data_IF_061954593653
#
_entry.id   IF_061954593653
#
_cell.length_a   1.000
_cell.length_b   1.000
_cell.length_c   1.000
_cell.angle_alpha   90.00
_cell.angle_beta   90.00
_cell.angle_gamma   90.00
#
_symmetry.space_group_name_H-M   'P 1'
#
loop_
_entity.id
_entity.type
_entity.pdbx_description
1 polymer ?
#
# COMPACT_ATOMS: atom_id res chain seq x y z
N UNK A 1 15.10 4.13 3.82
CA UNK A 1 13.59 5.48 3.18
C UNK A 1 12.42 4.17 3.33
N UNK A 2 11.56 4.87 3.43
CA UNK A 2 10.37 4.31 3.79
C UNK A 2 9.06 5.28 3.59
N UNK A 3 7.83 4.49 3.53
CA UNK A 3 6.85 5.08 2.39
C UNK A 3 5.54 4.91 2.97
N UNK A 4 4.30 5.72 3.22
CA UNK A 4 3.10 5.03 3.39
C UNK A 4 1.91 6.28 3.37
N UNK A 5 0.94 5.72 3.35
CA UNK A 5 -0.10 6.31 3.08
C UNK A 5 -1.42 5.86 3.69
N UNK A 6 -2.58 6.57 4.34
CA UNK A 6 -3.80 6.03 4.91
C UNK A 6 -4.97 7.14 4.25
N UNK A 7 -6.50 6.67 4.11
CA UNK A 7 -7.48 7.29 3.44
C UNK A 7 -8.51 6.78 4.56
N UNK A 8 -9.26 7.89 4.42
CA UNK A 8 -10.65 8.05 5.59
C UNK A 8 -11.68 7.56 4.11
N UNK A 9 -12.76 7.10 4.13
CA UNK A 9 -13.44 6.87 3.40
C UNK A 9 -14.99 7.78 3.36
N UNK A 10 -15.26 8.33 4.61
CA UNK A 10 -16.18 9.09 4.64
C UNK A 10 -16.00 10.39 3.83
N UNK A 11 -15.15 10.89 4.08
CA UNK A 11 -14.85 12.01 2.85
C UNK A 11 -13.88 12.18 2.09
N UNK A 12 -13.05 10.92 2.35
CA UNK A 12 -11.81 11.12 1.54
C UNK A 12 -10.30 11.96 1.78
N UNK A 13 -10.56 11.82 3.04
CA UNK A 13 -9.23 12.77 3.69
C UNK A 13 -8.38 11.38 3.86
N UNK A 14 -7.01 12.18 3.98
CA UNK A 14 -6.28 11.19 3.67
C UNK A 14 -4.65 11.97 3.82
N UNK A 15 -3.67 10.95 4.73
CA UNK A 15 -2.16 11.71 4.90
C UNK A 15 -1.38 10.32 4.52
N UNK A 16 -0.24 11.17 4.05
CA UNK A 16 0.79 10.32 3.13
C UNK A 16 2.74 10.67 3.51
N UNK A 17 2.98 9.96 3.91
CA UNK A 17 4.80 10.20 4.06
C UNK A 17 5.40 9.37 2.83
N UNK A 18 6.72 10.02 2.65
CA UNK A 18 7.45 9.44 1.38
C UNK A 18 9.09 9.79 1.79
N UNK A 19 9.79 8.77 1.69
CA UNK A 19 11.21 8.56 1.42
C UNK A 19 11.64 9.27 3.20
N UNK A 20 10.95 8.63 4.40
CA UNK A 20 11.09 9.19 5.77
C UNK A 20 12.28 8.03 5.98
N UNK A 21 13.18 8.08 7.16
CA UNK A 21 14.21 7.34 7.32
C UNK A 21 14.34 7.63 8.71
N UNK A 22 13.22 8.49 9.99
CA UNK A 22 13.62 7.95 11.34
C UNK A 22 12.40 7.66 11.55
N UNK A 23 11.07 8.41 11.54
CA UNK A 23 10.19 7.55 11.89
C UNK A 23 9.85 6.28 12.25
N UNK A 24 9.93 5.88 13.05
CA UNK A 24 9.59 4.19 13.55
C UNK A 24 8.61 3.68 12.95
N UNK A 25 7.19 4.20 12.77
CA UNK A 25 5.91 3.63 12.25
C UNK A 25 5.76 5.05 10.67
N UNK A 26 5.84 4.36 10.13
CA UNK A 26 5.68 5.60 8.81
C UNK A 26 4.07 5.76 8.79
N UNK A 27 3.54 4.93 8.97
CA UNK A 27 2.03 4.64 8.77
C UNK A 27 1.05 5.98 10.20
N UNK A 28 2.25 5.83 11.20
CA UNK A 28 1.52 6.77 12.17
C UNK A 28 2.11 8.16 11.68
N UNK A 29 3.26 8.26 10.95
CA UNK A 29 3.15 9.62 10.33
C UNK A 29 1.82 9.53 9.01
N UNK A 30 2.07 9.11 8.18
CA UNK A 30 0.74 9.86 7.60
C UNK A 30 -0.57 9.46 7.99
N UNK A 31 -0.30 8.87 9.36
CA UNK A 31 -2.23 9.26 10.05
C UNK A 31 -2.12 11.05 10.64
N UNK A 32 -0.85 10.88 10.97
CA UNK A 32 -0.56 12.30 11.91
C UNK A 32 -0.94 13.61 10.70
N UNK A 33 -0.02 13.27 9.40
CA UNK A 33 -0.23 14.26 8.47
C UNK A 33 -2.18 14.46 8.30
N UNK A 34 -2.44 13.28 7.76
CA UNK A 34 -4.26 13.67 7.60
C UNK A 34 -4.99 14.14 9.04
N UNK A 35 -4.56 14.00 10.34
CA UNK A 35 -5.20 14.63 11.50
C UNK A 35 -4.96 15.74 11.91
N UNK A 36 -3.71 15.67 11.84
CA UNK A 36 -2.82 17.49 11.71
C UNK A 36 -2.30 18.15 11.13
N UNK A 37 -2.39 18.00 9.64
CA UNK A 37 -1.97 19.14 8.71
C UNK A 37 -3.14 19.99 8.11
N UNK A 38 -3.39 20.68 7.29
CA UNK A 38 -3.99 21.03 6.10
C UNK A 38 -3.58 20.40 4.87
N UNK A 39 -2.62 19.52 5.12
CA UNK A 39 -1.80 18.85 3.50
C UNK A 39 -1.86 17.41 3.49
N UNK A 40 -2.30 16.40 2.32
CA UNK A 40 -2.13 15.07 2.45
C UNK A 40 -0.82 14.65 2.10
N UNK A 41 0.21 15.25 1.92
CA UNK A 41 1.92 14.71 1.66
C UNK A 41 2.46 15.29 2.16
N UNK A 42 3.59 14.73 2.57
CA UNK A 42 4.95 15.02 2.99
C UNK A 42 6.17 14.23 2.30
N UNK A 43 7.16 14.62 2.34
CA UNK A 43 8.49 13.62 1.91
C UNK A 43 10.21 14.08 2.78
N UNK A 44 10.54 13.04 2.42
CA UNK A 44 11.75 13.43 2.83
C UNK A 44 12.32 13.48 4.84
N UNK A 45 13.35 14.62 4.42
CA UNK A 45 13.63 15.18 5.85
C UNK A 45 12.32 15.74 6.37
N UNK A 46 12.07 16.82 5.65
CA UNK A 46 10.88 17.31 6.20
C UNK A 46 9.59 16.45 6.58
N UNK A 47 9.22 15.21 5.87
CA UNK A 47 8.31 14.19 6.54
C UNK A 47 8.65 13.94 8.37
N UNK A 48 10.35 13.57 8.30
CA UNK A 48 10.74 13.08 9.42
C UNK A 48 10.47 14.04 10.67
N UNK A 49 11.01 15.57 10.21
CA UNK A 49 10.64 16.88 10.99
C UNK A 49 9.35 17.16 11.97
N UNK A 50 8.31 16.91 10.48
CA UNK A 50 6.88 16.68 10.77
C UNK A 50 6.56 15.93 12.26
N UNK A 51 7.36 14.51 11.82
CA UNK A 51 6.49 13.21 12.48
C UNK A 51 6.88 13.70 14.04
N UNK A 52 8.65 13.69 13.98
CA UNK A 52 8.91 14.58 15.53
C UNK A 52 8.55 15.19 15.97
N UNK A 53 8.34 16.68 15.41
CA UNK A 53 7.13 17.63 16.14
C UNK A 53 5.60 17.07 16.52
N UNK A 54 5.39 16.02 15.78
CA UNK A 54 3.93 15.41 16.66
C UNK A 54 4.33 14.94 17.29
N UNK A 55 5.09 14.37 17.87
CA UNK A 55 5.59 13.72 18.93
C UNK A 55 5.63 12.14 18.90
N UNK A 56 5.92 12.18 17.58
CA UNK A 56 6.11 10.23 17.36
C UNK A 56 7.40 9.82 17.47
N UNK A 57 7.58 8.67 17.92
CA UNK A 57 9.02 7.66 18.12
C UNK A 57 9.90 7.91 16.98
N UNK A 58 10.40 8.21 17.27
CA UNK A 58 11.97 8.64 16.27
C UNK A 58 13.04 7.89 16.53
N UNK A 59 13.80 6.73 15.71
CA UNK A 59 14.65 5.95 15.77
C UNK A 59 15.88 6.19 15.01
N UNK A 60 17.30 5.51 14.86
CA UNK A 60 18.44 5.76 14.00
C UNK A 60 17.78 5.30 13.00
N UNK A 61 18.14 5.00 11.44
CA UNK A 61 17.54 4.22 10.18
C UNK A 61 17.97 3.18 10.62
N UNK A 62 19.67 2.51 11.19
CA UNK A 62 19.92 1.18 11.46
C UNK A 62 18.36 0.34 12.25
N UNK A 63 17.78 0.78 12.80
CA UNK A 63 16.76 -0.09 13.14
C UNK A 63 15.98 -0.37 12.15
N UNK A 64 15.94 -0.42 11.22
CA UNK A 64 15.23 -1.34 9.80
C UNK A 64 15.81 -1.71 9.30
N UNK A 65 17.24 -2.11 9.66
CA UNK A 65 18.23 -3.16 8.91
C UNK A 65 18.06 -4.67 9.79
N UNK A 66 17.72 -5.67 9.03
CA UNK A 66 18.13 -6.78 8.69
C UNK A 66 18.87 -7.84 8.14
N UNK A 67 20.01 -8.93 8.95
CA UNK A 67 20.65 -9.41 8.31
C UNK A 67 20.57 -10.11 6.82
N UNK A 68 19.03 -10.13 6.80
CA UNK A 68 17.80 -11.04 5.58
C UNK A 68 18.14 -10.00 4.34
N UNK A 69 17.69 -8.55 4.51
CA UNK A 69 18.04 -7.67 3.97
C UNK A 69 19.11 -7.11 3.17
N UNK A 70 20.28 -7.13 4.58
CA UNK A 70 21.53 -6.97 3.89
C UNK A 70 21.81 -7.75 2.84
N UNK A 71 21.89 -9.08 3.07
CA UNK A 71 22.43 -10.41 2.27
C UNK A 71 21.37 -10.16 0.99
N UNK A 72 20.18 -9.40 0.77
CA UNK A 72 19.46 -9.30 -0.41
C UNK A 72 20.05 -8.09 -1.03
N UNK A 73 20.69 -7.08 -0.31
CA UNK A 73 21.14 -5.69 -1.34
C UNK A 73 22.50 -6.23 -1.70
N UNK A 74 23.53 -6.93 -0.88
CA UNK A 74 24.33 -7.58 -1.09
C UNK A 74 24.17 -8.45 -2.62
N UNK A 75 23.18 -9.46 -2.23
CA UNK A 75 23.21 -10.06 -3.91
C UNK A 75 22.77 -9.46 -4.95
N UNK A 76 21.75 -8.00 -5.03
CA UNK A 76 21.39 -7.84 -5.85
C UNK A 76 22.33 -6.78 -6.24
N UNK A 77 23.24 -5.94 -5.92
CA UNK A 77 24.44 -5.75 -6.05
C UNK A 77 25.72 -6.45 -6.66
N UNK A 78 25.51 -7.44 -6.81
CA UNK A 78 27.00 -8.08 -7.15
C UNK A 78 25.99 -8.77 -8.95
N UNK A 79 24.91 -9.14 -8.49
CA UNK A 79 24.04 -10.10 -9.90
C UNK A 79 23.53 -8.81 -10.58
N UNK A 80 23.45 -7.69 -9.83
CA UNK A 80 22.43 -6.46 -10.74
C UNK A 80 21.42 -7.30 -11.69
N UNK A 81 20.90 -7.80 -10.89
CA UNK A 81 19.25 -8.53 -10.81
C UNK A 81 18.57 -8.28 -9.46
N UNK A 82 17.26 -8.38 -9.59
CA UNK A 82 16.14 -8.44 -8.62
C UNK A 82 15.21 -9.54 -9.01
N UNK A 83 15.17 -10.68 -8.03
CA UNK A 83 13.69 -11.85 -7.90
C UNK A 83 12.90 -10.49 -7.70
N UNK A 84 11.95 -11.70 -7.49
CA UNK A 84 10.41 -11.11 -7.10
C UNK A 84 10.09 -10.70 -5.92
N UNK A 85 11.10 -11.88 -4.85
CA UNK A 85 11.05 -11.07 -3.66
C UNK A 85 11.86 -9.94 -3.49
N UNK A 86 13.00 -9.34 -4.01
CA UNK A 86 13.41 -7.83 -4.03
C UNK A 86 12.29 -6.80 -4.16
N UNK A 87 11.30 -7.32 -5.22
CA UNK A 87 10.59 -5.83 -5.68
C UNK A 87 9.36 -5.78 -4.94
N UNK A 88 8.96 -7.07 -4.03
CA UNK A 88 7.61 -7.24 -3.11
C UNK A 88 8.09 -6.88 -1.52
N UNK A 89 7.62 -5.92 -0.89
CA UNK A 89 8.13 -5.08 0.44
C UNK A 89 7.20 -4.24 1.19
N UNK A 90 5.79 -4.25 0.38
CA UNK A 90 4.65 -3.68 0.65
C UNK A 90 3.68 -4.39 1.85
N UNK A 91 3.43 -4.33 2.83
CA UNK A 91 2.24 -4.46 3.34
C UNK A 91 0.98 -3.44 3.29
N UNK A 92 -0.47 -3.99 3.31
CA UNK A 92 -1.59 -2.91 3.79
C UNK A 92 -2.59 -3.59 3.96
N UNK A 93 -3.39 -2.50 4.86
CA UNK A 93 -4.91 -3.53 5.15
C UNK A 93 -6.22 -2.29 4.80
N UNK A 94 -7.39 -2.71 4.44
CA UNK A 94 -9.01 -2.39 4.55
C UNK A 94 -9.75 -3.00 5.42
N UNK A 95 -10.47 -1.47 5.88
CA UNK A 95 -11.45 -1.98 6.98
C UNK A 95 -12.57 -1.52 6.76
N UNK A 96 -13.87 -2.35 7.51
CA UNK A 96 -15.46 -1.98 7.36
C UNK A 96 -15.19 -1.67 8.73
N UNK A 97 -16.02 -0.67 9.63
CA UNK A 97 -16.37 -0.56 10.84
C UNK A 97 -17.97 -0.68 11.47
N UNK A 98 -18.75 -0.68 12.28
CA UNK A 98 -19.68 -0.80 12.84
C UNK A 98 -20.80 0.03 11.71
N UNK A 99 -19.99 1.28 11.80
CA UNK A 99 -21.14 2.58 11.21
C UNK A 99 -20.93 2.42 9.49
N UNK A 100 -20.21 1.30 9.07
CA UNK A 100 -20.26 1.52 7.46
C UNK A 100 -18.86 2.13 7.06
N UNK A 101 -18.13 2.61 7.75
CA UNK A 101 -17.06 3.36 6.89
C UNK A 101 -15.66 2.51 6.58
N UNK A 102 -15.41 2.83 5.27
CA UNK A 102 -14.67 2.29 5.39
C UNK A 102 -13.18 3.26 5.69
N UNK A 103 -12.12 1.91 5.39
CA UNK A 103 -10.88 2.77 5.35
C UNK A 103 -9.56 2.26 4.53
N UNK A 104 -8.64 2.61 4.07
CA UNK A 104 -7.22 2.07 3.52
C UNK A 104 -6.20 2.44 4.09
N UNK A 105 -5.28 1.77 4.33
CA UNK A 105 -3.79 2.02 4.53
C UNK A 105 -2.55 0.74 3.78
N UNK A 106 -1.26 1.54 3.51
CA UNK A 106 -0.21 0.89 2.52
C UNK A 106 0.57 1.51 3.44
N UNK A 107 1.90 0.44 3.47
CA UNK A 107 3.51 1.12 3.79
C UNK A 107 4.35 -0.13 3.25
N UNK A 108 5.42 0.53 2.64
CA UNK A 108 6.45 -0.62 2.15
C UNK A 108 7.51 -0.01 2.14
N UNK A 109 9.09 -0.44 2.61
CA UNK A 109 10.11 0.18 2.30
C UNK A 109 10.71 -0.07 0.85
N UNK A 110 10.61 -0.03 -0.03
CA UNK A 110 9.97 -0.21 -1.42
C UNK A 110 10.65 -1.32 -1.84
N UNK A 111 11.73 -1.29 -2.72
CA UNK A 111 12.50 -2.31 -3.70
C UNK A 111 13.90 -2.46 -2.39
N UNK A 112 14.80 -3.19 -2.81
CA UNK A 112 15.94 -3.68 -2.66
C UNK A 112 16.74 -3.04 -3.71
N UNK A 113 17.43 -2.47 -3.19
CA UNK A 113 18.46 -1.48 -4.15
C UNK A 113 17.69 -0.27 -5.27
N UNK A 114 17.18 0.42 -4.27
CA UNK A 114 16.43 1.20 -4.86
C UNK A 114 17.49 2.61 -5.18
N UNK A 115 16.86 3.50 -6.36
CA UNK A 115 17.49 4.71 -6.86
C UNK A 115 17.40 5.44 -5.01
N UNK A 116 18.57 6.14 -4.13
CA UNK A 116 18.13 7.02 -3.12
C UNK A 116 17.08 8.39 -3.98
N UNK A 117 15.64 8.28 -3.29
CA UNK A 117 14.57 9.49 -3.14
C UNK A 117 13.72 8.51 -4.46
N UNK A 118 13.69 7.12 -4.91
CA UNK A 118 13.06 6.57 -5.43
C UNK A 118 11.75 6.04 -4.96
N UNK A 119 10.33 6.30 -5.67
CA UNK A 119 9.18 6.83 -4.49
C UNK A 119 8.28 5.96 -5.17
N UNK A 120 7.89 4.67 -4.60
CA UNK A 120 6.91 3.57 -5.43
C UNK A 120 5.29 4.39 -5.15
N UNK A 121 4.25 3.32 -5.48
CA UNK A 121 3.11 3.32 -5.40
C UNK A 121 2.32 3.89 -3.83
N UNK A 122 3.00 2.52 -3.20
CA UNK A 122 2.42 3.39 -1.46
C UNK A 122 2.31 4.34 -0.95
N UNK A 123 2.92 5.23 -0.85
CA UNK A 123 2.54 6.73 -0.10
C UNK A 123 1.50 7.30 -1.07
N UNK A 124 1.00 7.29 -2.52
CA UNK A 124 0.25 7.56 -3.82
C UNK A 124 -1.19 7.28 -3.39
N UNK A 125 -1.76 8.37 -3.26
CA UNK A 125 -3.64 8.17 -2.75
C UNK A 125 -3.87 7.71 -4.52
N UNK A 126 -4.58 6.86 -4.53
CA UNK A 126 -5.55 6.22 -6.25
C UNK A 126 -4.37 5.41 -6.56
N UNK A 127 -3.32 5.14 -6.57
CA UNK A 127 -1.95 4.22 -6.74
C UNK A 127 -2.57 2.86 -6.00
N UNK A 128 -1.57 2.90 -4.64
CA UNK A 128 -1.92 1.69 -3.90
C UNK A 128 -2.97 1.80 -2.72
N UNK A 129 -3.26 3.11 -2.33
CA UNK A 129 -4.44 2.99 -1.11
C UNK A 129 -6.08 4.13 -1.52
N UNK A 130 -6.63 3.74 -1.64
CA UNK A 130 -8.21 4.46 -1.67
C UNK A 130 -9.12 3.68 -0.91
N UNK A 131 -10.10 4.75 -0.50
CA UNK A 131 -11.06 4.04 0.11
C UNK A 131 -12.13 5.43 -0.03
N UNK A 132 -13.32 5.36 -0.47
CA UNK A 132 -14.62 5.81 -0.88
C UNK A 132 -15.86 5.20 0.20
N UNK A 133 -16.71 5.74 0.78
CA UNK A 133 -17.73 5.30 1.40
C UNK A 133 -19.15 5.09 0.57
N UNK A 134 -19.59 3.92 0.63
CA UNK A 134 -20.44 3.65 -0.32
C UNK A 134 -19.98 2.89 -2.07
N UNK A 135 -18.78 2.90 -1.83
CA UNK A 135 -17.91 2.08 -3.28
C UNK A 135 -17.00 0.81 -2.67
N UNK A 136 -15.62 1.40 -2.74
CA UNK A 136 -14.52 0.17 -1.83
C UNK A 136 -13.15 0.83 -1.01
N UNK A 137 -12.68 0.13 -0.56
CA UNK A 137 -11.53 0.24 0.16
C UNK A 137 -10.30 -0.46 -0.44
N UNK A 138 -9.49 -0.17 -1.24
CA UNK A 138 -8.35 -0.88 -1.69
C UNK A 138 -6.72 -0.38 -0.92
N UNK A 139 -6.20 -1.92 -0.97
CA UNK A 139 -4.71 -1.77 -0.57
C UNK A 139 -4.10 -2.60 -1.32
N UNK A 140 -2.74 -2.31 -2.22
CA UNK A 140 -2.05 -2.51 -3.22
C UNK A 140 -0.68 -2.81 -2.87
N UNK A 141 -0.38 -4.32 -3.15
CA UNK A 141 1.28 -4.22 -3.35
C UNK A 141 1.90 -4.73 -4.89
N UNK A 142 2.74 -4.96 -4.95
CA UNK A 142 3.45 -4.71 -6.43
C UNK A 142 4.58 -3.71 -6.79
N UNK A 143 5.03 -4.22 -8.03
CA UNK A 143 5.66 -3.18 -8.79
C UNK A 143 5.26 -1.68 -8.87
N UNK A 144 5.69 -1.28 -7.94
CA UNK A 144 5.00 0.15 -7.94
C UNK A 144 5.18 1.33 -9.19
N UNK A 145 5.62 1.43 -9.99
CA UNK A 145 5.86 2.05 -11.51
C UNK A 145 4.70 1.40 -11.94
N UNK A 146 4.29 0.46 -12.03
CA UNK A 146 3.03 0.05 -12.57
C UNK A 146 1.62 0.70 -12.19
N UNK A 147 1.77 -0.32 -10.80
CA UNK A 147 0.74 0.34 -9.94
C UNK A 147 0.42 2.12 -9.93
N UNK A 148 1.29 2.57 -10.20
CA UNK A 148 1.49 4.39 -10.48
C UNK A 148 0.71 4.63 -11.76
N UNK A 149 1.00 4.35 -13.05
CA UNK A 149 1.23 4.00 -14.03
C UNK A 149 -0.37 3.77 -14.85
N UNK A 150 -1.17 2.78 -14.01
CA UNK A 150 -2.42 2.65 -14.21
C UNK A 150 -3.50 3.07 -12.96
N UNK A 151 -3.13 3.94 -11.72
CA UNK A 151 -3.65 4.16 -10.89
C UNK A 151 -4.59 3.02 -10.27
N UNK A 152 -4.11 2.28 -9.90
CA UNK A 152 -4.56 0.99 -9.69
C UNK A 152 -5.98 0.90 -8.41
N UNK A 153 -5.41 1.31 -7.39
CA UNK A 153 -6.73 1.71 -6.42
C UNK A 153 -7.77 2.50 -6.90
N UNK A 154 -7.46 3.17 -7.48
CA UNK A 154 -8.68 4.37 -8.03
C UNK A 154 -9.64 3.63 -8.83
N UNK A 155 -8.46 3.31 -10.11
CA UNK A 155 -9.37 2.05 -11.33
C UNK A 155 -10.18 1.08 -10.37
N UNK A 156 -9.76 0.68 -9.91
CA UNK A 156 -10.69 -0.41 -8.80
C UNK A 156 -11.85 0.21 -8.53
N UNK A 157 -11.96 1.32 -7.73
CA UNK A 157 -13.23 1.87 -7.34
C UNK A 157 -14.11 2.80 -8.03
N UNK A 158 -13.49 3.56 -9.49
CA UNK A 158 -14.12 3.93 -10.44
C UNK A 158 -14.80 2.70 -11.29
N UNK A 159 -14.43 1.70 -11.58
CA UNK A 159 -15.10 0.92 -12.64
C UNK A 159 -16.21 0.28 -11.45
N UNK A 160 -16.16 -0.10 -9.77
CA UNK A 160 -17.23 -0.37 -9.24
C UNK A 160 -18.35 1.07 -8.97
N UNK A 161 -18.07 1.87 -8.81
CA UNK A 161 -18.68 3.55 -8.92
C UNK A 161 -19.37 3.58 -10.29
N UNK A 162 -18.53 3.57 -11.36
CA UNK A 162 -19.18 4.68 -12.76
C UNK A 162 -19.66 3.51 -13.38
N UNK A 163 -19.00 2.44 -13.70
CA UNK A 163 -19.21 1.25 -14.39
C UNK A 163 -20.49 0.01 -13.86
N UNK A 164 -20.34 -0.43 -12.40
CA UNK A 164 -20.96 -0.61 -11.40
C UNK A 164 -20.63 -2.38 -11.69
N UNK A 165 -19.47 -2.55 -11.59
CA UNK A 165 -18.45 -3.87 -11.83
C UNK A 165 -18.12 -4.34 -10.11
N UNK A 166 -18.30 -5.49 -10.45
CA UNK A 166 -18.14 -6.18 -8.57
C UNK A 166 -16.72 -6.13 -8.79
N UNK A 167 -16.55 -5.62 -7.26
CA UNK A 167 -15.01 -5.68 -6.94
C UNK A 167 -13.85 -6.37 -7.38
N UNK A 168 -14.15 -7.74 -7.50
CA UNK A 168 -13.42 -8.81 -7.87
C UNK A 168 -12.84 -8.67 -9.40
N UNK A 169 -13.91 -8.52 -10.43
CA UNK A 169 -14.02 -8.08 -11.80
C UNK A 169 -13.48 -6.34 -12.03
N UNK A 170 -13.56 -5.83 -10.86
CA UNK A 170 -12.84 -4.20 -11.48
C UNK A 170 -11.19 -4.92 -10.66
N UNK A 171 -10.99 -5.42 -9.60
CA UNK A 171 -9.65 -5.51 -9.39
C UNK A 171 -8.93 -6.31 -10.50
N UNK A 172 -9.24 -7.49 -10.67
CA UNK A 172 -9.20 -8.09 -12.15
C UNK A 172 -8.83 -7.64 -13.41
N UNK A 173 -9.95 -6.55 -13.73
CA UNK A 173 -9.68 -5.72 -14.86
C UNK A 173 -8.11 -5.11 -14.37
N UNK A 174 -8.20 -4.32 -13.53
CA UNK A 174 -7.28 -3.47 -13.32
C UNK A 174 -5.69 -4.18 -13.33
N UNK A 175 -5.50 -5.25 -12.20
CA UNK A 175 -4.34 -5.89 -12.75
C UNK A 175 -4.12 -6.52 -14.04
N UNK A 176 -5.08 -6.97 -15.09
CA UNK A 176 -5.09 -7.26 -16.19
C UNK A 176 -4.01 -5.86 -16.76
N UNK A 177 -4.48 -4.52 -17.24
CA UNK A 177 -4.00 -3.67 -17.43
C UNK A 177 -2.34 -3.60 -16.60
N UNK A 178 -2.37 -3.83 -15.37
CA UNK A 178 -0.82 -3.79 -15.04
C UNK A 178 0.52 -5.08 -15.44
N UNK A 179 -0.50 -6.25 -15.90
CA UNK A 179 0.09 -6.87 -16.63
C UNK A 179 0.68 -7.16 -18.11
N UNK A 180 -0.32 -6.33 -18.66
CA UNK A 180 -0.08 -5.40 -20.20
C UNK A 180 1.12 -4.74 -20.51
N UNK A 181 0.84 -4.00 -19.58
CA UNK A 181 2.67 -3.30 -18.75
C UNK A 181 3.24 -4.36 -18.82
N UNK A 182 3.74 -5.31 -18.46
CA UNK A 182 4.84 -6.61 -17.45
C UNK A 182 4.87 -6.20 -16.38
N UNK A 183 3.98 -5.63 -15.62
CA UNK A 183 3.64 -5.47 -13.92
C UNK A 183 3.30 -6.64 -13.24
N UNK A 184 3.49 -7.13 -12.35
CA UNK A 184 3.10 -7.78 -11.11
C UNK A 184 2.99 -6.90 -9.60
N UNK A 185 1.81 -7.75 -9.03
CA UNK A 185 1.16 -7.71 -7.95
C UNK A 185 -0.20 -8.22 -7.48
N UNK A 186 -0.73 -7.21 -6.41
CA UNK A 186 -2.01 -7.73 -5.79
C UNK A 186 -2.75 -6.66 -5.45
N UNK A 187 -3.95 -6.67 -4.88
CA UNK A 187 -4.86 -6.36 -4.28
C UNK A 187 -5.29 -6.71 -3.29
N UNK A 188 -6.03 -6.14 -2.09
CA UNK A 188 -7.09 -6.52 -1.13
C UNK A 188 -8.15 -5.13 -1.24
N UNK A 189 -8.95 -5.62 -1.80
CA UNK A 189 -10.26 -5.13 -1.66
C UNK A 189 -11.52 -5.35 -1.09
N UNK A 190 -12.76 -4.38 -0.37
CA UNK A 190 -13.16 -4.39 0.57
C UNK A 190 -14.34 -3.18 0.27
N UNK A 191 -15.93 -4.09 0.10
CA UNK A 191 -16.88 -3.13 -0.29
C UNK A 191 -17.72 -2.61 1.21
N UNK A 192 -18.49 -2.19 0.69
CA UNK A 192 -19.26 -1.37 1.77
C UNK A 192 -20.07 -2.38 2.18
N UNK A 193 -20.91 -3.28 2.00
CA UNK A 193 -21.14 -4.63 2.45
C UNK A 193 -20.26 -5.67 3.02
N UNK A 194 -19.23 -5.05 3.57
CA UNK A 194 -18.41 -6.25 4.28
C UNK A 194 -17.77 -7.11 2.82
N UNK A 195 -18.26 -7.13 1.67
CA UNK A 195 -17.59 -8.02 0.60
C UNK A 195 -16.43 -7.60 0.54
N UNK A 196 -15.62 -8.81 0.17
CA UNK A 196 -13.66 -8.56 0.01
C UNK A 196 -13.62 -9.87 -1.12
N UNK A 197 -12.05 -9.22 -1.50
CA UNK A 197 -11.55 -9.75 -3.02
C UNK A 197 -10.05 -9.90 -2.84
N UNK A 198 -9.40 -10.80 -3.16
CA UNK A 198 -8.09 -10.78 -3.09
C UNK A 198 -7.95 -11.28 -4.16
N UNK A 199 -7.01 -10.09 -5.00
CA UNK A 199 -6.61 -10.42 -6.59
C UNK A 199 -5.29 -10.15 -6.79
N UNK A 200 -4.53 -11.18 -7.68
CA UNK A 200 -3.52 -11.18 -7.91
C UNK A 200 -2.16 -11.75 -9.31
N UNK A 201 -1.84 -11.35 -9.61
CA UNK A 201 -0.98 -11.96 -10.54
C UNK A 201 0.63 -12.24 -10.20
N UNK A 202 0.88 -12.14 -9.21
CA UNK A 202 1.80 -12.60 -8.91
C UNK A 202 2.02 -14.03 -8.22
N UNK A 203 3.20 -14.66 -8.34
CA UNK A 203 3.31 -16.27 -7.80
C UNK A 203 2.36 -16.30 -6.59
N UNK A 204 2.81 -15.46 -5.36
CA UNK A 204 2.07 -15.58 -4.41
C UNK A 204 1.88 -13.70 -3.48
N UNK A 205 0.59 -14.06 -2.62
CA UNK A 205 0.42 -12.51 -2.15
C UNK A 205 0.19 -12.96 -0.82
N UNK A 206 0.95 -12.79 0.56
CA UNK A 206 0.54 -12.81 2.00
C UNK A 206 -0.63 -12.25 2.26
N UNK A 207 -1.64 -12.92 2.56
CA UNK A 207 -2.93 -12.15 3.09
C UNK A 207 -3.41 -13.12 3.83
N UNK A 208 -4.36 -12.44 4.68
CA UNK A 208 -5.46 -12.76 5.75
C UNK A 208 -7.12 -11.81 6.09
N UNK A 209 -7.72 -12.25 6.19
CA UNK A 209 -9.03 -11.94 6.55
C UNK A 209 -9.90 -11.90 8.30
N UNK A 210 -10.00 -11.15 8.84
CA UNK A 210 -10.88 -11.55 10.30
C UNK A 210 -12.37 -10.97 9.69
N UNK A 211 -12.88 -11.87 9.89
CA UNK A 211 -14.85 -11.12 10.17
C UNK A 211 -15.48 -12.16 11.04
N UNK A 212 -16.52 -12.09 11.09
CA UNK A 212 -17.70 -12.54 12.35
C UNK A 212 -17.14 -14.11 12.05
N UNK A 213 -16.79 -14.87 10.95
CA UNK A 213 -16.77 -16.19 10.90
C UNK A 213 -15.32 -16.11 10.91
N UNK A 214 -14.33 -15.46 11.46
CA UNK A 214 -12.99 -15.80 12.26
C UNK A 214 -11.95 -15.59 11.42
N UNK A 215 -10.81 -15.64 11.46
CA UNK A 215 -9.50 -15.46 10.67
C UNK A 215 -8.91 -16.47 9.96
N UNK A 216 -9.09 -16.04 8.71
CA UNK A 216 -8.34 -16.75 7.65
C UNK A 216 -6.91 -16.47 7.01
N UNK A 217 -6.14 -17.07 6.31
CA UNK A 217 -4.69 -17.00 6.18
C UNK A 217 -4.03 -17.47 4.78
N UNK A 218 -3.55 -16.70 4.29
CA UNK A 218 -3.46 -17.46 2.87
C UNK A 218 -2.19 -17.23 2.33
N UNK A 219 -1.21 -17.65 0.79
CA UNK A 219 -0.39 -17.46 0.22
C UNK A 219 -0.61 -17.13 -0.94
N UNK A 220 -0.77 -18.59 -1.50
CA UNK A 220 -0.96 -19.06 -3.39
C UNK A 220 -2.22 -18.80 -3.53
N UNK A 221 -2.48 -18.94 -4.70
CA UNK A 221 -3.57 -18.85 -5.57
C UNK A 221 -4.22 -20.51 -5.07
N UNK A 222 -5.63 -20.53 -5.22
CA UNK A 222 -7.03 -21.41 -5.45
C UNK A 222 -6.45 -22.17 -3.79
N UNK A 223 -6.20 -21.26 -2.82
CA UNK A 223 -6.38 -21.40 -1.30
C UNK A 223 -7.40 -20.82 -0.42
#
# INVERSE_FOLDING_TARGET
ELDASIMDGRDRNAGAVAGVTRVRNPIKAARAVMDKSEHVMFAGTGADAFAEAQGLDMVDNSYFDTDRRRQSLERVLEERARTAADRHGTVGAVAIDQDGNLAAATTTGGMTAKAAGRIGDSPLIGAATYAENGVCAVSATGHGEYFIRVGVAKTICDRVKLAGDGIESAAESALAEVAELGGDGGVIVLDGDGGYAFVFNSEGMYRGVVDASGARTAIYGGE
#
